data_IF_229348700796
#
_entry.id   IF_229348700796
#
_cell.length_a   1.000
_cell.length_b   1.000
_cell.length_c   1.000
_cell.angle_alpha   90.00
_cell.angle_beta   90.00
_cell.angle_gamma   90.00
#
_symmetry.space_group_name_H-M   'P 1'
#
loop_
_entity.id
_entity.type
_entity.pdbx_description
1 polymer ?
#
# COMPACT_ATOMS: atom_id res chain seq x y z
N UNK A 1 23.62 3.76 5.56
CA UNK A 1 22.40 3.37 4.52
C UNK A 1 22.25 1.99 5.73
N UNK A 2 20.56 2.25 6.31
CA UNK A 2 20.18 1.01 7.20
C UNK A 2 18.88 0.17 6.13
N UNK A 3 19.76 -0.72 6.27
CA UNK A 3 18.58 -1.92 5.16
C UNK A 3 18.54 -3.39 6.28
N UNK A 4 17.32 -3.46 6.24
CA UNK A 4 16.50 -4.33 7.55
C UNK A 4 15.94 -5.14 6.60
N UNK A 5 16.04 -6.59 6.59
CA UNK A 5 15.00 -7.52 5.87
C UNK A 5 14.39 -8.35 7.16
N UNK A 6 13.13 -8.30 6.25
CA UNK A 6 11.62 -9.16 6.92
C UNK A 6 11.70 -10.47 6.81
N UNK A 7 11.73 -11.20 7.91
CA UNK A 7 11.12 -12.12 7.10
C UNK A 7 10.29 -12.84 8.19
N UNK A 8 9.08 -14.24 7.53
CA UNK A 8 8.30 -14.06 7.88
C UNK A 8 7.91 -15.80 8.77
N UNK A 9 8.08 -15.77 9.73
CA UNK A 9 7.78 -17.19 10.42
C UNK A 9 6.57 -17.92 10.11
N UNK A 10 5.48 -17.64 9.63
CA UNK A 10 4.43 -18.77 9.46
C UNK A 10 3.31 -18.33 8.42
N UNK A 11 3.33 -16.98 8.05
CA UNK A 11 2.17 -16.19 7.17
C UNK A 11 3.14 -16.43 5.96
N UNK A 12 2.86 -16.10 4.35
CA UNK A 12 3.51 -15.66 3.64
C UNK A 12 2.31 -15.15 2.57
N UNK A 13 1.76 -13.78 2.99
CA UNK A 13 0.85 -13.27 2.72
C UNK A 13 0.78 -12.54 1.03
N UNK A 14 -0.21 -13.04 0.37
CA UNK A 14 -0.05 -12.96 -1.07
C UNK A 14 0.22 -11.41 -1.34
N UNK A 15 -0.30 -10.61 -0.66
CA UNK A 15 -0.13 -8.62 -0.78
C UNK A 15 -0.26 -8.31 0.68
N UNK A 16 0.47 -7.46 1.19
CA UNK A 16 1.12 -6.56 2.11
C UNK A 16 0.60 -5.03 2.14
N UNK A 17 -0.13 -4.51 3.03
CA UNK A 17 -0.83 -3.15 2.96
C UNK A 17 0.25 -2.85 4.65
N UNK A 18 1.12 -1.93 4.26
CA UNK A 18 1.84 -1.22 5.53
C UNK A 18 1.40 0.61 5.16
N UNK A 19 1.07 0.88 6.13
CA UNK A 19 0.60 2.44 6.62
C UNK A 19 1.64 2.72 7.37
N UNK A 20 1.80 4.06 7.57
CA UNK A 20 2.27 4.92 8.72
C UNK A 20 4.26 4.36 8.39
N UNK A 21 4.22 4.20 7.25
CA UNK A 21 5.40 3.90 6.73
C UNK A 21 6.79 4.66 7.38
N UNK A 22 6.28 6.21 7.20
CA UNK A 22 7.72 7.28 7.86
C UNK A 22 8.53 7.01 7.63
N UNK A 23 9.08 6.53 6.11
CA UNK A 23 10.38 6.73 5.61
C UNK A 23 10.38 7.57 4.80
N UNK A 24 11.74 8.45 4.86
CA UNK A 24 11.89 9.63 4.13
C UNK A 24 12.14 8.97 2.48
N UNK A 25 11.98 10.17 1.34
CA UNK A 25 11.91 9.94 -0.10
C UNK A 25 13.18 9.00 -0.40
N UNK A 26 14.87 9.06 -0.05
CA UNK A 26 15.28 8.25 -0.13
C UNK A 26 15.63 7.26 0.42
N UNK A 27 14.88 6.89 1.79
CA UNK A 27 14.80 5.68 2.27
C UNK A 27 14.90 4.43 1.47
N UNK A 28 15.29 3.39 1.54
CA UNK A 28 14.63 1.93 0.73
C UNK A 28 14.73 1.12 1.99
N UNK A 29 13.47 0.22 1.56
CA UNK A 29 12.76 -1.09 2.82
C UNK A 29 12.53 -2.29 1.58
N UNK A 30 13.15 -3.36 1.25
CA UNK A 30 12.82 -4.61 0.71
C UNK A 30 12.40 -5.79 1.99
N UNK A 31 11.43 -6.30 0.92
CA UNK A 31 11.35 -7.56 2.09
C UNK A 31 11.43 -8.92 0.83
N UNK A 32 11.97 -9.86 1.13
CA UNK A 32 12.30 -11.06 0.11
C UNK A 32 11.44 -11.74 -0.52
N UNK A 33 10.91 -11.93 -1.78
CA UNK A 33 10.48 -12.18 -2.61
C UNK A 33 8.97 -11.42 -2.54
N UNK A 34 8.88 -10.18 -2.46
CA UNK A 34 7.90 -9.15 -2.70
C UNK A 34 8.34 -8.43 -3.56
N UNK A 35 7.69 -7.40 -4.49
CA UNK A 35 8.00 -6.19 -5.30
C UNK A 35 7.17 -5.22 -4.69
N UNK A 36 7.88 -3.94 -4.30
CA UNK A 36 7.01 -3.26 -4.27
C UNK A 36 6.58 -1.98 -5.09
N UNK A 37 5.01 -2.89 -5.10
CA UNK A 37 3.88 -2.67 -5.76
C UNK A 37 3.17 -1.18 -6.54
N UNK A 38 3.45 -0.16 -4.95
CA UNK A 38 3.11 1.12 -4.71
C UNK A 38 3.69 1.55 -3.70
N UNK A 39 4.13 3.16 -3.83
CA UNK A 39 4.80 3.45 -2.67
C UNK A 39 4.30 4.94 -2.62
N UNK A 40 3.61 5.31 -1.17
CA UNK A 40 3.83 6.87 -0.96
C UNK A 40 4.77 6.94 0.50
N UNK A 41 6.23 7.90 0.03
CA UNK A 41 7.21 7.83 1.11
C UNK A 41 6.96 9.50 1.74
N UNK A 42 6.42 9.50 3.22
CA UNK A 42 5.97 10.52 3.77
C UNK A 42 6.52 10.57 5.11
N UNK A 43 7.26 11.82 5.38
CA UNK A 43 8.22 11.69 6.79
C UNK A 43 6.75 11.82 8.31
N UNK A 44 6.05 12.36 7.58
CA UNK A 44 4.38 11.96 8.30
C UNK A 44 3.38 10.92 7.05
N UNK A 45 2.92 9.52 8.44
CA UNK A 45 2.35 9.04 7.45
C UNK A 45 2.91 8.14 6.53
N UNK A 46 2.48 8.13 4.90
CA UNK A 46 3.28 7.06 4.10
C UNK A 46 2.59 5.23 3.97
N UNK A 47 2.35 5.32 2.96
CA UNK A 47 1.68 4.17 2.09
C UNK A 47 2.41 3.25 1.66
N UNK A 48 2.68 1.49 1.35
CA UNK A 48 3.42 0.68 0.74
C UNK A 48 2.41 -0.65 0.31
N UNK A 49 2.65 -0.87 -0.73
CA UNK A 49 1.77 -2.03 -0.92
C UNK A 49 3.18 -2.80 -1.41
N UNK A 50 3.54 -3.89 -0.92
CA UNK A 50 4.18 -4.96 -1.40
C UNK A 50 3.46 -6.43 -1.86
N UNK A 51 3.85 -7.11 -2.60
CA UNK A 51 3.13 -7.95 -3.85
C UNK A 51 3.86 -9.34 -4.07
N UNK A 52 3.46 -10.11 -3.72
CA UNK A 52 4.61 -11.65 -4.47
C UNK A 52 5.00 -11.26 -5.63
N UNK A 53 6.62 -11.87 -5.89
CA UNK A 53 6.21 -11.68 -7.32
C UNK A 53 6.53 -12.47 -8.26
N UNK A 54 5.31 -13.55 -7.82
CA UNK A 54 4.67 -14.07 -8.75
C UNK A 54 3.19 -14.07 -9.37
N UNK A 55 2.73 -13.15 -8.58
CA UNK A 55 1.55 -12.24 -9.07
C UNK A 55 1.68 -11.26 -9.49
N UNK A 56 0.92 -11.67 -11.38
CA UNK A 56 0.97 -10.13 -11.92
C UNK A 56 -0.21 -8.95 -11.66
N UNK A 57 0.31 -7.91 -11.51
CA UNK A 57 -0.13 -6.78 -11.33
C UNK A 57 0.03 -5.24 -11.93
N UNK A 58 -0.74 -4.46 -11.92
CA UNK A 58 -0.21 -3.25 -12.32
C UNK A 58 -0.97 -2.20 -11.18
N UNK A 59 0.07 -1.38 -10.90
CA UNK A 59 -0.48 0.25 -10.16
C UNK A 59 -1.65 0.70 -10.55
N UNK A 60 -2.26 1.48 -9.33
CA UNK A 60 -3.64 2.06 -9.88
C UNK A 60 -3.26 3.47 -9.57
N UNK A 61 -3.73 4.34 -10.50
CA UNK A 61 -3.62 5.78 -9.56
C UNK A 61 -5.29 5.99 -8.68
N UNK A 62 -4.75 6.49 -7.64
CA UNK A 62 -6.19 6.69 -7.14
C UNK A 62 -5.59 8.32 -7.03
N UNK A 63 -7.10 9.10 -7.44
CA UNK A 63 -6.74 10.49 -6.90
C UNK A 63 -6.67 10.83 -5.39
N UNK A 64 -5.45 11.39 -4.91
CA UNK A 64 -5.13 12.02 -4.25
C UNK A 64 -6.39 13.24 -3.80
N UNK A 65 -6.89 13.20 -2.46
CA UNK A 65 -7.63 13.56 -1.66
C UNK A 65 -7.21 14.31 -0.31
N UNK A 66 -7.44 15.65 -0.24
CA UNK A 66 -7.29 16.39 0.73
C UNK A 66 -6.67 15.43 2.23
N UNK A 67 -7.52 14.64 2.66
CA UNK A 67 -8.11 13.79 3.59
C UNK A 67 -7.86 12.82 3.62
N UNK A 68 -7.31 12.17 2.87
CA UNK A 68 -7.09 10.62 2.56
C UNK A 68 -5.77 10.52 2.00
N UNK A 69 -4.47 9.54 2.45
CA UNK A 69 -3.31 8.57 1.60
C UNK A 69 -4.28 7.94 1.03
N UNK A 70 -4.12 7.94 -0.21
CA UNK A 70 -4.44 6.03 -0.83
C UNK A 70 -3.83 5.54 -1.89
N UNK A 71 -3.60 4.48 -1.72
CA UNK A 71 -2.75 3.54 -2.77
C UNK A 71 -3.86 2.35 -3.65
N UNK A 72 -3.62 2.43 -4.93
CA UNK A 72 -4.30 1.13 -5.38
C UNK A 72 -3.12 0.35 -6.07
N UNK A 73 -3.32 -0.53 -6.17
CA UNK A 73 -3.03 -1.73 -7.27
C UNK A 73 -4.27 -2.73 -8.07
N UNK A 74 -4.09 -3.13 -9.32
CA UNK A 74 -5.62 -3.99 -9.84
C UNK A 74 -4.05 -5.64 -9.87
N UNK A 75 -4.83 -6.78 -9.44
CA UNK A 75 -4.49 -7.45 -9.51
C UNK A 75 -5.35 -8.46 -10.73
N UNK A 76 -4.54 -9.19 -11.35
CA UNK A 76 -4.84 -10.07 -12.84
C UNK A 76 -5.00 -11.50 -12.63
N UNK A 77 -5.71 -12.15 -11.88
CA UNK A 77 -5.81 -13.33 -11.73
C UNK A 77 -6.17 -13.87 -13.11
N UNK A 78 -5.17 -15.02 -13.38
CA UNK A 78 -5.22 -15.65 -14.54
C UNK A 78 -6.43 -16.86 -15.26
N UNK A 79 -7.46 -16.58 -14.00
CA UNK A 79 -8.90 -17.34 -14.11
C UNK A 79 -10.16 -16.86 -13.67
N UNK A 80 -10.02 -15.27 -13.14
CA UNK A 80 -11.06 -14.51 -12.81
C UNK A 80 -10.97 -12.88 -12.96
N UNK A 81 -12.02 -12.55 -13.12
CA UNK A 81 -11.91 -10.81 -12.71
C UNK A 81 -11.02 -10.09 -12.29
N UNK A 82 -10.79 -9.01 -12.80
CA UNK A 82 -9.27 -8.20 -12.64
C UNK A 82 -9.94 -7.90 -11.04
N UNK A 83 -9.00 -7.78 -9.81
CA UNK A 83 -9.67 -7.18 -9.06
C UNK A 83 -8.49 -6.29 -8.19
N UNK A 84 -9.41 -5.03 -8.41
CA UNK A 84 -8.51 -3.78 -7.10
C UNK A 84 -8.47 -3.91 -6.08
N UNK A 85 -6.94 -3.63 -5.48
CA UNK A 85 -7.27 -3.04 -4.10
C UNK A 85 -6.82 -2.23 -3.69
N UNK A 86 -6.90 -1.66 -2.84
CA UNK A 86 -6.96 0.00 -2.23
C UNK A 86 -6.33 -0.16 -0.83
N UNK A 87 -5.78 0.48 -0.61
CA UNK A 87 -4.92 1.00 0.74
C UNK A 87 -5.60 2.42 1.23
N UNK A 88 -6.23 2.66 2.14
CA UNK A 88 -6.75 3.68 2.76
C UNK A 88 -5.60 4.48 4.07
N UNK A 89 -5.23 5.45 3.92
CA UNK A 89 -4.90 5.76 5.46
C UNK A 89 -5.50 7.55 5.59
N UNK A 90 -5.92 7.43 6.53
CA UNK A 90 -7.01 8.75 7.19
C UNK A 90 -5.90 9.77 7.71
N UNK A 91 -5.82 10.92 7.47
CA UNK A 91 -4.56 11.89 7.93
C UNK A 91 -5.02 12.77 9.04
N UNK A 92 -6.49 12.85 9.13
CA UNK A 92 -7.14 13.95 10.36
C UNK A 92 -7.29 13.14 11.53
N UNK A 93 -7.68 13.74 12.69
CA UNK A 93 -7.79 13.40 14.08
C UNK A 93 -9.38 13.08 13.88
N UNK A 94 -10.02 12.09 14.48
CA UNK A 94 -11.72 11.46 14.82
C UNK A 94 -11.88 12.41 15.31
N UNK A 95 -12.18 14.07 15.05
CA UNK A 95 -12.97 14.65 15.74
C UNK A 95 -14.08 15.00 14.48
N UNK A 96 -15.58 14.34 15.27
CA UNK A 96 -16.64 14.93 15.01
C UNK A 96 -17.49 14.73 13.44
N UNK A 97 -16.86 14.05 12.50
CA UNK A 97 -17.83 14.47 10.98
C UNK A 97 -17.47 13.23 10.65
N UNK A 98 -18.94 12.26 10.82
CA UNK A 98 -19.52 11.04 9.85
C UNK A 98 -19.02 11.51 8.65
N UNK A 99 -18.06 11.27 7.85
CA UNK A 99 -17.75 11.64 6.48
C UNK A 99 -17.98 10.21 5.26
N UNK A 100 -19.07 10.08 4.78
CA UNK A 100 -19.27 9.05 4.00
C UNK A 100 -18.45 9.22 2.64
N UNK A 101 -17.28 7.99 2.54
CA UNK A 101 -16.71 7.99 1.05
C UNK A 101 -17.68 7.14 0.28
N UNK A 102 -18.17 7.83 -0.42
CA UNK A 102 -18.52 6.77 -1.92
C UNK A 102 -17.86 6.73 -2.82
N UNK A 103 -16.77 5.76 -3.67
CA UNK A 103 -16.51 5.70 -4.65
C UNK A 103 -17.48 5.18 -5.60
N UNK A 104 -17.69 5.79 -6.96
CA UNK A 104 -18.29 6.50 -7.75
C UNK A 104 -18.01 5.24 -8.79
#
# INVERSE_FOLDING_TARGET
>A
MYSGILYWRTVRPNTIFIQELKLGPQQNFKVCNYDRANTSNRYSGGLMILIKHSISHFETTIPQLSAIEALGITIIPHTQQPIMLVSIYLTYPPTDHKRIFSLI
#
